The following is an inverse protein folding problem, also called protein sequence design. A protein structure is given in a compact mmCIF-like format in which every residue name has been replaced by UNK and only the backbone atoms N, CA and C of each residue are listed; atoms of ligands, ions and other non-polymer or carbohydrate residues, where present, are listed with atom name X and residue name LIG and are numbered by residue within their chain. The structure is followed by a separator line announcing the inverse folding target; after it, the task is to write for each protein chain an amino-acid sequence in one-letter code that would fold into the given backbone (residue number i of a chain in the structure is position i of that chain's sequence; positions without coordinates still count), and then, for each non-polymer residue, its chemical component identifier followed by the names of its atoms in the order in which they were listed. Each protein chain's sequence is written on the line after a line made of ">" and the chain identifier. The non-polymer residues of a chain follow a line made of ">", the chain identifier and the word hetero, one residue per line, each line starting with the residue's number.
data_IF_022929638515
#
_entry.id   IF_022929638515
#
_cell.length_a   1.000
_cell.length_b   1.000
_cell.length_c   1.000
_cell.angle_alpha   90.00
_cell.angle_beta   90.00
_cell.angle_gamma   90.00
#
_symmetry.space_group_name_H-M   'P 1'
#
loop_
_entity.id
_entity.type
_entity.pdbx_description
1 polymer ?
#
# COMPACT_ATOMS: atom_id res chain seq x y z
N UNK A 1 -15.80 13.05 -15.31
CA UNK A 1 -15.04 12.04 -15.94
C UNK A 1 -13.89 11.75 -15.33
N UNK A 2 -14.06 10.44 -14.37
CA UNK A 2 -12.42 10.15 -13.50
C UNK A 2 -11.84 9.26 -14.11
N UNK A 3 -10.64 9.78 -13.88
CA UNK A 3 -9.44 8.67 -15.03
C UNK A 3 -8.96 8.07 -13.87
N UNK A 4 -9.55 6.92 -13.03
CA UNK A 4 -9.32 5.45 -12.68
C UNK A 4 -8.55 4.84 -13.86
N UNK A 5 -7.47 5.06 -14.00
CA UNK A 5 -6.07 4.56 -14.26
C UNK A 5 -6.67 2.99 -13.83
N UNK A 6 -7.10 1.65 -14.13
CA UNK A 6 -7.53 0.09 -13.85
C UNK A 6 -6.54 -0.05 -12.24
N UNK A 7 -6.75 0.39 -11.28
CA UNK A 7 -5.69 1.22 -10.55
C UNK A 7 -6.23 0.03 -9.79
N UNK A 8 -4.48 -0.14 -9.54
CA UNK A 8 -4.41 -1.32 -7.61
C UNK A 8 -4.61 -0.65 -6.66
N UNK A 9 -5.10 -1.71 -6.19
CA UNK A 9 -5.84 -0.64 -4.74
C UNK A 9 -4.86 0.18 -3.82
N UNK A 10 -5.24 0.85 -3.19
CA UNK A 10 -4.87 1.57 -2.24
C UNK A 10 -5.43 1.07 -0.98
N UNK A 11 -4.78 0.56 0.07
CA UNK A 11 -4.57 -0.08 1.41
C UNK A 11 -4.70 1.41 2.41
N UNK A 12 -5.47 0.83 3.19
CA UNK A 12 -5.88 1.98 4.80
C UNK A 12 -5.26 0.81 5.79
N UNK A 13 -4.78 1.42 6.57
CA UNK A 13 -4.62 0.14 8.17
C UNK A 13 -3.58 1.28 9.25
N UNK A 14 -4.73 1.44 10.08
CA UNK A 14 -4.46 2.68 11.32
C UNK A 14 -4.07 3.66 10.27
N UNK A 15 -2.96 4.65 11.04
CA UNK A 15 -2.41 5.43 10.03
C UNK A 15 -2.02 5.77 8.98
N UNK A 16 -1.90 4.51 8.35
CA UNK A 16 -1.40 4.06 6.95
C UNK A 16 -1.94 4.18 5.98
N UNK A 17 -1.26 4.40 5.03
CA UNK A 17 -1.84 4.62 3.49
C UNK A 17 -0.88 4.26 2.50
N UNK A 18 -1.57 3.17 2.06
CA UNK A 18 -0.38 2.36 1.09
C UNK A 18 -0.72 2.31 -0.01
N UNK A 19 0.11 2.98 -1.49
CA UNK A 19 -0.31 2.92 -3.05
C UNK A 19 0.26 2.30 -3.32
N UNK A 20 -0.24 1.04 -3.87
CA UNK A 20 0.69 -0.41 -4.71
C UNK A 20 1.11 0.39 -6.49
N UNK A 21 0.11 1.09 -6.73
CA UNK A 21 0.59 1.49 -7.97
C UNK A 21 1.71 2.33 -8.06
N UNK A 22 2.14 3.38 -7.31
CA UNK A 22 2.62 3.94 -6.86
C UNK A 22 3.68 3.81 -5.64
N UNK A 23 3.98 2.75 -5.68
CA UNK A 23 4.78 1.82 -4.52
C UNK A 23 5.55 3.37 -3.27
N UNK A 24 4.21 3.40 -2.65
CA UNK A 24 4.26 4.87 -1.89
C UNK A 24 3.21 4.19 -0.57
N UNK A 25 4.45 4.20 0.28
CA UNK A 25 3.87 4.25 1.81
C UNK A 25 3.34 5.54 2.67
N UNK A 26 2.64 5.94 3.39
CA UNK A 26 2.52 7.51 3.46
C UNK A 26 2.07 6.61 5.13
N UNK A 27 2.25 7.55 6.75
CA UNK A 27 1.90 7.64 7.83
C UNK A 27 1.34 8.94 8.20
N UNK A 28 0.03 9.55 8.27
CA UNK A 28 0.02 10.66 8.41
C UNK A 28 -0.26 12.01 8.03
N UNK A 29 -0.49 11.24 6.43
CA UNK A 29 0.32 12.43 5.18
C UNK A 29 1.65 12.84 4.55
N UNK A 30 2.19 11.85 5.63
CA UNK A 30 4.36 11.71 5.32
C UNK A 30 4.56 10.49 4.43
N UNK A 31 5.40 10.55 3.43
CA UNK A 31 5.56 9.59 2.99
C UNK A 31 6.94 8.86 3.39
N UNK A 32 6.82 7.60 3.97
CA UNK A 32 7.91 6.89 4.66
C UNK A 32 8.50 5.63 3.27
N UNK A 33 9.46 5.89 2.82
CA UNK A 33 10.69 5.19 2.52
C UNK A 33 10.83 4.06 2.97
N UNK A 34 10.38 3.00 2.32
CA UNK A 34 10.50 1.46 2.35
C UNK A 34 11.68 0.86 1.69
N UNK A 35 12.37 -0.03 1.79
CA UNK A 35 13.45 -1.02 1.15
C UNK A 35 13.06 -1.49 0.31
N UNK A 36 12.70 -1.80 -1.38
CA UNK A 36 12.17 -2.36 -2.23
C UNK A 36 11.50 -4.26 -1.28
N UNK A 37 12.23 -4.68 -0.72
CA UNK A 37 12.14 -5.81 -0.13
C UNK A 37 10.48 -5.79 0.43
N UNK A 38 11.13 -4.58 1.67
CA UNK A 38 9.80 -4.29 2.87
C UNK A 38 8.64 -3.92 1.92
N UNK A 39 8.55 -3.30 1.07
CA UNK A 39 7.62 -2.50 0.35
C UNK A 39 6.77 -4.18 0.00
N UNK A 40 7.67 -4.62 -0.76
CA UNK A 40 6.67 -6.16 -1.32
C UNK A 40 6.03 -6.86 -0.31
N UNK A 41 7.09 -7.07 1.02
CA UNK A 41 6.09 -7.93 1.91
C UNK A 41 5.11 -7.29 2.09
N UNK A 42 4.90 -6.34 2.86
CA UNK A 42 3.87 -5.24 3.32
C UNK A 42 2.60 -5.50 2.69
N UNK A 43 2.88 -5.16 0.94
CA UNK A 43 1.78 -5.42 0.09
C UNK A 43 1.39 -6.48 -0.13
N UNK A 44 2.07 -7.79 -0.18
CA UNK A 44 1.80 -8.93 0.14
C UNK A 44 0.34 -8.98 1.48
N UNK A 45 1.37 -8.83 2.88
CA UNK A 45 0.63 -9.25 3.71
C UNK A 45 -0.86 -8.15 3.87
N UNK A 46 -0.89 -7.14 3.24
CA UNK A 46 -2.24 -6.47 3.01
C UNK A 46 -2.99 -7.04 2.10
N UNK A 47 -2.86 -7.69 0.86
CA UNK A 47 -3.52 -7.90 0.07
C UNK A 47 -4.13 -8.89 0.69
N UNK A 48 -3.12 -9.79 1.26
CA UNK A 48 -4.03 -11.51 1.93
C UNK A 48 -4.31 -11.56 2.98
N UNK A 49 -4.64 -10.23 3.60
CA UNK A 49 -4.94 -9.99 5.52
C UNK A 49 -6.10 -10.72 5.74
N UNK A 50 -5.96 -11.20 6.91
CA UNK A 50 -7.10 -12.81 7.29
C UNK A 50 -6.54 -13.48 7.00
N UNK A 51 -5.58 -14.20 5.84
CA UNK A 51 -5.33 -15.43 6.11
C UNK A 51 -3.63 -15.45 6.75
N UNK A 52 -3.26 -17.13 7.65
CA UNK A 52 -2.47 -16.54 8.14
C UNK A 52 -1.69 -17.21 6.95
N UNK A 53 -0.81 -16.57 7.21
CA UNK A 53 0.85 -17.25 5.98
C UNK A 53 1.81 -17.93 6.38
#
# INVERSE_FOLDING_TARGET
>A
MVMAHEGRPIYHFGDYTLEVSEHRLRRGGHEIFLRPKTFETLSYLVEHHGHPV
#
